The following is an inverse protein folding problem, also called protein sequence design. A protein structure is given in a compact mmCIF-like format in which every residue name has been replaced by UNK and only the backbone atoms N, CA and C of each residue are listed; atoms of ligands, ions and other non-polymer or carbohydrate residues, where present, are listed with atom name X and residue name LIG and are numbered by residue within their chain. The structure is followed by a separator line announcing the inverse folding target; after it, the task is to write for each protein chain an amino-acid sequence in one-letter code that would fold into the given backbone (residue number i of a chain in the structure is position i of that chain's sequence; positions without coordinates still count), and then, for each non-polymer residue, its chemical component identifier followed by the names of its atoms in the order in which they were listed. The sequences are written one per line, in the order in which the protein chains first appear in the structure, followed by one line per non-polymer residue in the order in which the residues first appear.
data_IF_788461011300
#
_entry.id   IF_788461011300
#
_cell.length_a   1.000
_cell.length_b   1.000
_cell.length_c   1.000
_cell.angle_alpha   90.00
_cell.angle_beta   90.00
_cell.angle_gamma   90.00
#
_symmetry.space_group_name_H-M   'P 1'
#
loop_
_entity.id
_entity.type
_entity.pdbx_description
1 polymer ?
#
# COMPACT_ATOMS: atom_id res chain seq x y z
N UNK A 1 4.81 4.98 24.98
CA UNK A 1 5.21 6.40 24.42
C UNK A 1 4.02 5.76 23.25
N UNK A 2 3.73 6.89 22.63
CA UNK A 2 3.16 6.88 21.28
C UNK A 2 3.74 7.40 20.43
N UNK A 3 3.56 6.68 19.02
CA UNK A 3 4.32 7.25 17.62
C UNK A 3 2.95 7.99 17.03
N UNK A 4 3.71 9.02 16.16
CA UNK A 4 2.88 10.15 15.71
C UNK A 4 3.17 9.77 14.26
N UNK A 5 3.48 8.79 14.36
CA UNK A 5 3.30 8.21 12.66
C UNK A 5 1.70 8.50 11.65
N UNK A 6 2.20 8.94 10.68
CA UNK A 6 1.20 9.32 10.04
C UNK A 6 0.06 8.00 9.08
N UNK A 7 0.71 7.29 9.11
CA UNK A 7 0.34 6.23 8.66
C UNK A 7 1.38 4.81 9.26
N UNK A 8 0.15 3.82 8.83
CA UNK A 8 0.39 2.60 9.88
C UNK A 8 0.31 1.33 8.90
N UNK A 9 0.94 0.24 8.82
CA UNK A 9 0.63 -0.78 7.90
C UNK A 9 -0.08 -1.38 8.43
N UNK A 10 -0.74 -2.36 7.89
CA UNK A 10 -1.40 -3.91 8.66
C UNK A 10 -0.18 -4.59 8.84
N UNK A 11 -0.28 -5.79 9.29
CA UNK A 11 0.73 -7.04 8.61
C UNK A 11 0.80 -7.41 7.74
N UNK A 12 -0.35 -8.07 7.42
CA UNK A 12 -0.36 -7.94 5.95
C UNK A 12 0.50 -7.37 4.74
N UNK A 13 0.12 -5.72 4.88
CA UNK A 13 0.53 -4.80 4.15
C UNK A 13 2.25 -4.69 4.71
N UNK A 14 2.20 -5.08 5.84
CA UNK A 14 3.77 -5.66 5.63
C UNK A 14 4.79 -6.35 5.75
N UNK A 15 4.12 -7.66 5.12
CA UNK A 15 4.25 -8.49 4.49
C UNK A 15 4.59 -8.19 2.94
N UNK A 16 3.92 -7.67 2.46
CA UNK A 16 3.45 -7.39 1.01
C UNK A 16 4.92 -6.13 0.56
N UNK A 17 5.17 -5.56 1.26
CA UNK A 17 6.10 -4.64 1.34
C UNK A 17 8.00 -5.59 1.34
N UNK A 18 7.71 -6.40 2.25
CA UNK A 18 8.80 -7.03 2.62
C UNK A 18 8.92 -8.17 1.06
N UNK A 19 7.95 -9.02 1.09
CA UNK A 19 7.97 -9.59 0.06
C UNK A 19 7.92 -8.82 -1.56
N UNK A 20 7.64 -7.51 -1.67
CA UNK A 20 7.77 -7.21 -3.04
C UNK A 20 9.90 -6.41 -2.83
N UNK A 21 10.26 -5.99 -1.82
CA UNK A 21 11.55 -5.77 -1.27
C UNK A 21 12.76 -6.87 -2.07
N UNK A 22 12.43 -8.14 -1.01
CA UNK A 22 13.00 -9.40 -1.42
C UNK A 22 13.22 -9.72 -3.36
N UNK A 23 12.05 -9.59 -3.80
CA UNK A 23 11.88 -10.04 -4.91
C UNK A 23 12.90 -8.80 -5.96
N UNK A 24 12.91 -7.99 -5.43
CA UNK A 24 13.41 -6.60 -6.23
C UNK A 24 14.96 -6.65 -5.93
N UNK A 25 15.57 -7.52 -4.56
CA UNK A 25 16.78 -6.99 -4.00
C UNK A 25 17.67 -8.52 -4.60
N UNK A 26 17.09 -9.15 -4.92
CA UNK A 26 17.24 -10.43 -5.89
C UNK A 26 18.14 -10.35 -7.11
N UNK A 27 17.91 -9.06 -7.74
CA UNK A 27 18.37 -8.54 -8.56
C UNK A 27 19.15 -7.12 -8.54
N UNK A 28 18.62 -6.75 -7.42
CA UNK A 28 19.58 -5.19 -7.36
C UNK A 28 19.04 -5.06 -5.93
N UNK A 29 19.49 -4.72 -4.97
CA UNK A 29 19.33 -4.05 -3.50
C UNK A 29 18.84 -2.88 -3.40
N UNK A 30 20.17 -1.90 -4.22
CA UNK A 30 19.88 -0.53 -4.55
C UNK A 30 18.50 0.22 -5.17
N UNK A 31 18.01 -0.83 -6.15
CA UNK A 31 16.17 -0.83 -6.36
C UNK A 31 15.65 -0.97 -5.59
N UNK A 32 15.74 -2.10 -5.15
CA UNK A 32 14.77 -2.67 -3.75
C UNK A 32 14.58 -1.60 -2.72
N UNK A 33 15.92 -1.19 -2.25
CA UNK A 33 15.93 0.29 -1.58
C UNK A 33 14.69 1.65 -2.07
N UNK A 34 15.30 1.85 -3.32
CA UNK A 34 14.65 3.21 -3.55
C UNK A 34 13.25 2.50 -3.85
N UNK A 35 12.35 1.44 -4.08
CA UNK A 35 11.02 1.73 -4.18
C UNK A 35 10.47 1.16 -2.87
N UNK A 36 11.24 0.80 -1.73
CA UNK A 36 11.01 0.65 -0.55
C UNK A 36 10.72 2.18 0.12
N UNK A 37 11.82 2.97 -0.46
CA UNK A 37 11.57 4.44 0.42
C UNK A 37 10.53 5.35 -0.42
N UNK A 38 9.96 5.07 -1.82
CA UNK A 38 8.95 5.41 -2.36
C UNK A 38 7.69 5.29 -2.13
N UNK A 39 7.46 4.15 -2.04
CA UNK A 39 6.58 3.17 -1.05
C UNK A 39 6.17 4.40 -0.01
N UNK A 40 6.78 4.09 1.09
CA UNK A 40 6.70 4.73 2.27
C UNK A 40 6.60 6.14 2.28
N UNK A 41 7.55 6.95 1.12
CA UNK A 41 6.59 8.03 0.87
C UNK A 41 5.24 8.54 0.22
N UNK A 42 5.15 7.57 -0.14
CA UNK A 42 3.71 7.88 -0.76
C UNK A 42 2.93 7.27 0.16
N UNK A 43 3.03 6.57 1.28
CA UNK A 43 1.99 6.55 2.18
C UNK A 43 1.92 7.68 3.19
N UNK A 44 3.23 8.48 3.30
CA UNK A 44 2.84 9.49 4.11
C UNK A 44 1.99 10.38 3.47
N UNK A 45 2.40 10.57 2.08
CA UNK A 45 2.21 11.84 1.50
C UNK A 45 0.53 11.04 1.52
N UNK A 46 -0.07 10.27 1.28
CA UNK A 46 -1.69 9.70 1.26
C UNK A 46 -2.24 9.99 2.57
N UNK A 47 -1.42 9.83 3.75
CA UNK A 47 -2.15 10.22 4.79
C UNK A 47 -2.22 11.61 4.94
N UNK A 48 -1.75 12.53 4.74
CA UNK A 48 -1.99 14.20 4.09
C UNK A 48 -2.91 14.43 3.61
N UNK A 49 -2.93 13.48 2.45
CA UNK A 49 -4.48 13.75 1.37
C UNK A 49 -4.91 12.29 1.08
N UNK A 50 -6.28 12.00 2.15
CA UNK A 50 -6.64 10.72 2.14
C UNK A 50 -7.12 10.37 0.96
N UNK A 51 -7.98 11.51 0.35
CA UNK A 51 -8.86 11.69 -1.09
C UNK A 51 -7.88 11.54 -2.19
N UNK A 52 -6.50 11.07 -2.25
CA UNK A 52 -5.85 11.09 -3.54
C UNK A 52 -6.38 9.98 -4.35
N UNK A 53 -6.60 8.88 -3.35
CA UNK A 53 -6.83 7.71 -4.21
C UNK A 53 -8.14 7.90 -4.59
N UNK A 54 -8.66 6.71 -5.54
CA UNK A 54 -9.97 6.08 -5.86
C UNK A 54 -10.86 5.07 -5.44
N UNK A 55 -11.96 5.02 -5.15
CA UNK A 55 -12.87 3.85 -4.42
C UNK A 55 -12.81 3.33 -6.62
N UNK A 56 -12.58 1.89 -6.23
CA UNK A 56 -12.90 0.91 -6.90
C UNK A 56 -13.91 0.13 -6.76
N UNK A 57 -15.10 -0.30 -6.96
CA UNK A 57 -16.32 -0.65 -6.64
C UNK A 57 -16.62 -2.25 -7.71
N UNK A 58 -15.77 -1.82 -8.62
CA UNK A 58 -15.61 -2.72 -9.90
C UNK A 58 -14.80 -3.66 -8.61
N UNK A 59 -13.55 -3.89 -7.60
CA UNK A 59 -12.92 -4.93 -7.34
C UNK A 59 -13.43 -5.17 -5.69
N UNK A 60 -13.94 -4.04 -5.14
CA UNK A 60 -14.65 -4.18 -3.90
C UNK A 60 -15.36 -2.97 -3.43
N UNK A 61 -16.09 -3.73 -1.83
CA UNK A 61 -16.88 -2.75 -1.44
C UNK A 61 -16.70 -2.37 -0.31
N UNK A 62 -15.14 -2.53 0.22
CA UNK A 62 -15.02 -2.44 1.80
C UNK A 62 -14.52 -0.47 1.30
N UNK A 63 -14.32 -0.28 2.42
CA UNK A 63 -14.46 1.21 2.44
C UNK A 63 -12.76 1.78 2.42
N UNK A 64 -11.85 1.57 1.18
CA UNK A 64 -10.91 1.84 1.17
C UNK A 64 -10.74 2.17 -0.08
N UNK A 65 -9.63 2.79 -0.82
CA UNK A 65 -8.95 3.45 -2.04
C UNK A 65 -8.15 3.28 -2.26
N UNK A 66 -7.65 3.51 -3.52
CA UNK A 66 -6.59 2.79 -4.21
C UNK A 66 -5.59 3.81 -5.28
N UNK A 67 -3.85 3.64 -5.02
CA UNK A 67 -3.40 4.61 -5.46
C UNK A 67 -2.11 3.71 -6.12
N UNK A 68 -2.31 4.09 -7.61
CA UNK A 68 -1.22 3.55 -8.23
C UNK A 68 0.47 4.45 -7.80
N UNK A 69 1.57 4.01 -7.55
CA UNK A 69 2.84 4.77 -7.56
C UNK A 69 3.24 5.55 -8.37
N UNK A 70 3.06 6.83 -9.18
CA UNK A 70 3.58 7.32 -9.79
C UNK A 70 4.88 6.84 -10.31
N UNK A 71 6.06 6.82 -9.70
CA UNK A 71 7.63 6.49 -10.05
C UNK A 71 7.44 4.81 -10.24
N UNK A 72 6.42 4.00 -9.86
CA UNK A 72 6.98 2.73 -9.65
C UNK A 72 5.00 2.26 -9.97
N UNK A 73 4.66 2.61 -11.08
CA UNK A 73 3.22 2.29 -11.25
C UNK A 73 2.84 0.65 -11.75
N UNK A 74 3.73 -0.10 -11.34
CA UNK A 74 3.18 -1.43 -11.65
C UNK A 74 2.99 -1.87 -10.07
N UNK A 75 2.71 -0.84 -8.58
CA UNK A 75 2.47 -0.97 -7.62
C UNK A 75 1.58 -0.56 -7.07
N UNK A 76 0.12 -0.66 -6.71
CA UNK A 76 -0.87 -0.14 -6.04
C UNK A 76 -1.36 0.16 -4.30
N UNK A 77 -1.15 0.85 -3.77
CA UNK A 77 -1.57 1.29 -2.41
C UNK A 77 -2.91 0.82 -2.21
N UNK A 78 -3.39 0.26 -1.18
CA UNK A 78 -4.70 -0.13 -0.81
C UNK A 78 -4.90 0.53 0.58
N UNK A 79 -5.64 1.03 1.01
CA UNK A 79 -5.53 1.88 2.44
C UNK A 79 -7.18 2.22 2.51
N UNK A 80 -7.07 2.50 3.90
CA UNK A 80 -8.52 3.29 5.01
C UNK A 80 -8.60 4.78 4.83
N UNK A 81 -9.35 5.64 4.08
CA UNK A 81 -8.86 6.93 3.90
C UNK A 81 -9.64 7.68 5.41
N UNK A 82 -10.47 6.92 5.94
CA UNK A 82 -11.64 7.51 7.20
C UNK A 82 -10.55 7.04 9.09
N UNK A 83 -9.06 6.35 8.58
CA UNK A 83 -8.72 5.79 9.74
C UNK A 83 -7.35 7.09 10.22
N UNK A 84 -7.11 7.08 11.40
CA UNK A 84 -6.16 8.16 12.04
C UNK A 84 -5.34 7.44 13.12
N UNK A 85 -3.92 6.99 12.35
CA UNK A 85 -3.47 6.83 12.00
C UNK A 85 -3.57 6.23 10.08
N UNK A 86 -3.61 6.98 9.19
CA UNK A 86 -3.98 6.25 8.17
C UNK A 86 -3.81 4.81 7.88
N UNK A 87 -4.56 3.91 7.75
CA UNK A 87 -4.01 2.21 7.69
C UNK A 87 -3.76 1.76 6.22
N UNK A 88 -2.84 1.45 5.99
CA UNK A 88 -2.28 0.60 4.81
C UNK A 88 -2.68 -0.87 4.58
N UNK A 89 -3.70 -1.40 4.35
CA UNK A 89 -4.17 -2.33 4.24
C UNK A 89 -3.68 -3.61 3.31
N UNK A 90 -3.04 -3.12 2.31
CA UNK A 90 -2.34 -4.16 0.91
C UNK A 90 -1.50 -2.63 -0.29
N UNK A 91 -0.27 -3.20 -0.20
CA UNK A 91 0.34 -3.01 -1.12
C UNK A 91 0.92 -4.22 -2.08
N UNK A 92 0.02 -4.07 -3.39
CA UNK A 92 0.13 -4.98 -4.62
C UNK A 92 1.09 -5.01 -5.69
N UNK A 93 1.33 -5.81 -6.44
CA UNK A 93 1.67 -5.59 -7.81
C UNK A 93 0.11 -5.60 -8.25
N UNK A 94 -0.05 -4.59 -9.24
CA UNK A 94 -1.43 -4.69 -9.93
C UNK A 94 -1.61 -5.57 -11.15
N UNK A 95 -0.63 -6.75 -11.14
CA UNK A 95 -1.41 -7.35 -11.96
C UNK A 95 -1.93 -8.79 -11.58
N UNK A 96 -1.77 -8.38 -9.87
CA UNK A 96 -2.62 -9.91 -9.50
C UNK A 96 -4.06 -9.63 -9.06
N UNK A 97 -4.89 -10.14 -9.04
CA UNK A 97 -6.01 -10.56 -8.44
C UNK A 97 -6.69 -9.48 -7.62
N UNK A 98 -6.58 -8.70 -7.69
CA UNK A 98 -6.88 -7.41 -6.52
C UNK A 98 -8.30 -7.80 -5.69
N UNK A 99 -9.36 -8.25 -6.18
CA UNK A 99 -10.49 -8.24 -5.72
C UNK A 99 -10.13 -9.88 -4.73
N UNK A 100 -9.64 -10.77 -5.33
CA UNK A 100 -9.23 -12.05 -4.54
C UNK A 100 -8.72 -11.88 -3.10
N UNK A 101 -7.25 -10.97 -2.95
CA UNK A 101 -6.64 -10.63 -2.40
C UNK A 101 -7.23 -9.78 -1.07
N UNK A 102 -7.84 -8.66 -1.65
CA UNK A 102 -8.87 -8.11 -0.59
C UNK A 102 -9.99 -8.81 -0.11
N UNK A 103 -10.58 -10.03 -0.67
CA UNK A 103 -11.35 -10.71 0.15
C UNK A 103 -10.96 -11.48 0.87
N UNK A 104 -9.61 -11.75 1.39
CA UNK A 104 -9.25 -12.80 2.16
C UNK A 104 -8.50 -11.52 3.10
N UNK A 105 -8.44 -10.63 3.09
CA UNK A 105 -8.10 -9.70 4.15
C UNK A 105 -9.26 -8.75 4.53
N UNK A 106 -10.20 -9.09 4.60
CA UNK A 106 -11.95 -8.22 4.84
C UNK A 106 -11.57 -8.42 6.20
N UNK A 107 -11.58 -7.61 7.40
CA UNK A 107 -11.56 -7.74 8.95
C UNK A 107 -12.87 -8.19 9.46
#
# INVERSE_FOLDING_TARGET
MKTNAPFQLTPKASEDLDTIWWIIAEESRDAAERVEIEILATCRRLARHPRMGTKRRDITTLPVRFWTITKFPNYVIVYRPETIPLQVVAILHGKRDLKEVLEKRSP
#
